data_IF_567499463884
#
_entry.id   IF_567499463884
#
_cell.length_a   1.000
_cell.length_b   1.000
_cell.length_c   1.000
_cell.angle_alpha   90.00
_cell.angle_beta   90.00
_cell.angle_gamma   90.00
#
_symmetry.space_group_name_H-M   'P 1'
#
loop_
_entity.id
_entity.type
_entity.pdbx_description
1 polymer ?
#
# COMPACT_ATOMS: atom_id res chain seq x y z
N UNK A 1 -61.44 -9.87 -22.80
CA UNK A 1 -61.33 -8.58 -22.33
C UNK A 1 -59.92 -8.45 -21.17
N UNK A 2 -58.68 -7.82 -21.87
CA UNK A 2 -57.35 -7.39 -21.43
C UNK A 2 -56.93 -8.44 -20.18
N UNK A 3 -55.60 -8.50 -20.15
CA UNK A 3 -54.60 -7.80 -20.56
C UNK A 3 -53.29 -8.21 -21.00
N UNK A 4 -52.37 -7.37 -22.32
CA UNK A 4 -51.17 -7.65 -22.49
C UNK A 4 -50.57 -6.53 -21.77
N UNK A 5 -49.49 -7.13 -21.71
CA UNK A 5 -48.13 -6.01 -21.39
C UNK A 5 -47.77 -5.07 -20.02
N UNK A 6 -46.76 -5.73 -19.10
CA UNK A 6 -45.67 -4.81 -18.28
C UNK A 6 -44.31 -5.32 -19.30
N UNK A 7 -43.70 -5.50 -19.60
CA UNK A 7 -42.67 -6.02 -20.38
C UNK A 7 -41.86 -4.68 -19.97
N UNK A 8 -41.36 -4.50 -18.25
CA UNK A 8 -39.84 -4.13 -18.23
C UNK A 8 -38.78 -4.08 -19.19
N UNK A 9 -38.85 -2.67 -20.04
CA UNK A 9 -37.88 -2.69 -21.06
C UNK A 9 -36.69 -2.57 -20.04
N UNK A 10 -35.95 -3.61 -20.26
CA UNK A 10 -34.15 -2.97 -19.81
C UNK A 10 -33.81 -1.79 -20.25
N UNK A 11 -33.90 -0.81 -19.50
CA UNK A 11 -33.36 0.44 -20.42
C UNK A 11 -31.62 -0.24 -20.86
N UNK A 12 -31.03 -1.33 -21.71
CA UNK A 12 -29.69 -0.89 -22.03
C UNK A 12 -29.01 1.01 -22.24
N UNK A 13 -27.40 0.49 -21.94
CA UNK A 13 -27.19 2.32 -22.23
C UNK A 13 -27.33 2.81 -23.41
N UNK A 14 -27.59 3.89 -23.77
CA UNK A 14 -28.35 4.39 -24.85
C UNK A 14 -27.17 4.82 -25.71
N UNK A 15 -27.23 4.14 -27.33
CA UNK A 15 -26.18 4.34 -28.33
C UNK A 15 -25.18 5.10 -28.62
N UNK A 16 -25.23 6.26 -27.54
CA UNK A 16 -23.85 7.23 -27.28
C UNK A 16 -23.36 6.83 -26.22
N UNK A 17 -23.64 6.23 -25.48
CA UNK A 17 -22.88 5.12 -23.83
C UNK A 17 -21.97 4.40 -24.10
N UNK A 18 -22.10 3.75 -25.22
CA UNK A 18 -20.74 3.28 -25.29
C UNK A 18 -19.33 4.13 -25.17
N UNK A 19 -17.99 3.67 -24.57
CA UNK A 19 -16.65 3.58 -24.18
C UNK A 19 -15.91 3.22 -25.36
N UNK A 20 -15.01 3.88 -25.77
CA UNK A 20 -13.86 3.03 -27.00
C UNK A 20 -13.73 1.98 -25.80
N UNK A 21 -12.70 1.24 -26.39
CA UNK A 21 -11.62 0.29 -25.40
C UNK A 21 -10.84 1.30 -24.78
N UNK A 22 -9.94 1.89 -25.50
CA UNK A 22 -8.91 2.99 -24.32
C UNK A 22 -9.74 3.63 -23.63
N UNK A 23 -11.10 4.52 -24.06
CA UNK A 23 -11.72 5.26 -22.70
C UNK A 23 -11.79 4.27 -21.59
N UNK A 24 -12.99 2.97 -22.03
CA UNK A 24 -13.05 1.77 -20.81
C UNK A 24 -12.10 1.84 -19.84
N UNK A 25 -10.48 1.39 -20.00
CA UNK A 25 -9.67 0.89 -19.57
C UNK A 25 -8.82 2.14 -18.89
N UNK A 26 -9.17 3.33 -19.52
CA UNK A 26 -8.38 4.38 -18.81
C UNK A 26 -9.40 4.72 -17.01
N UNK A 27 -10.82 5.29 -17.46
CA UNK A 27 -12.20 4.71 -16.57
C UNK A 27 -11.92 3.98 -15.77
N UNK A 28 -11.76 2.31 -16.02
CA UNK A 28 -11.53 1.21 -15.04
C UNK A 28 -10.21 1.26 -14.57
N UNK A 29 -9.23 1.47 -14.52
CA UNK A 29 -8.03 2.21 -13.74
C UNK A 29 -8.53 3.64 -12.98
N UNK A 30 -8.62 4.41 -13.09
CA UNK A 30 -9.75 5.13 -12.17
C UNK A 30 -10.58 4.63 -11.19
N UNK A 31 -11.58 3.70 -11.40
CA UNK A 31 -12.17 2.59 -10.37
C UNK A 31 -11.59 1.96 -9.70
N UNK A 32 -10.48 0.69 -10.81
CA UNK A 32 -10.33 -0.47 -9.78
C UNK A 32 -9.16 0.23 -9.40
N UNK A 33 -8.42 0.75 -9.09
CA UNK A 33 -7.03 1.09 -8.51
C UNK A 33 -7.69 2.07 -7.51
N UNK A 34 -8.19 1.63 -6.58
CA UNK A 34 -8.19 2.64 -4.91
C UNK A 34 -7.74 2.63 -3.96
N UNK A 35 -7.38 3.79 -3.53
CA UNK A 35 -6.46 3.71 -1.76
C UNK A 35 -6.64 2.94 -1.17
N UNK A 36 -8.24 2.23 -0.67
CA UNK A 36 -8.01 1.30 -0.16
C UNK A 36 -7.78 -0.46 -0.50
N UNK A 37 -7.91 -0.85 -1.77
CA UNK A 37 -7.26 -1.83 -2.40
C UNK A 37 -5.55 -1.48 -2.48
N UNK A 38 -4.91 -0.53 -2.70
CA UNK A 38 -3.50 -0.46 -2.59
C UNK A 38 -3.45 -0.62 -1.16
N UNK A 39 -3.98 0.30 -0.41
CA UNK A 39 -3.75 -0.03 1.37
C UNK A 39 -3.86 -1.46 2.03
N UNK A 40 -4.93 -2.16 1.60
CA UNK A 40 -4.97 -3.22 1.52
C UNK A 40 -4.09 -4.50 1.39
N UNK A 41 -3.45 -4.25 -0.22
CA UNK A 41 -2.90 -5.34 -0.54
C UNK A 41 -1.16 -4.66 -0.01
N UNK A 42 -0.70 -3.65 0.12
CA UNK A 42 0.34 -3.34 0.92
C UNK A 42 0.83 -4.00 2.38
N UNK A 43 -1.00 -3.81 3.29
CA UNK A 43 -0.89 -4.50 4.35
C UNK A 43 -0.48 -5.41 5.00
N UNK A 44 -1.23 -6.54 3.78
CA UNK A 44 -0.83 -7.85 3.75
C UNK A 44 0.93 -8.27 3.48
N UNK A 45 2.01 -7.36 2.47
CA UNK A 45 2.77 -7.70 2.57
C UNK A 45 3.87 -7.33 3.38
N UNK A 46 3.41 -6.12 4.43
CA UNK A 46 4.16 -5.64 5.11
C UNK A 46 4.31 -6.51 6.88
N UNK A 47 3.14 -6.99 6.79
CA UNK A 47 3.26 -8.32 7.71
C UNK A 47 2.93 -7.70 9.39
N UNK A 48 2.94 -8.24 10.27
CA UNK A 48 2.06 -7.85 11.57
C UNK A 48 3.29 -7.34 12.66
N UNK A 49 4.42 -8.14 12.04
CA UNK A 49 5.67 -7.55 13.30
C UNK A 49 6.68 -8.23 12.61
N UNK A 50 7.81 -7.65 13.05
CA UNK A 50 9.34 -8.38 12.75
C UNK A 50 10.31 -8.13 13.99
N UNK A 51 11.14 -9.06 14.62
CA UNK A 51 11.89 -8.51 15.27
C UNK A 51 13.81 -8.28 14.89
N UNK A 52 13.92 -7.66 14.84
CA UNK A 52 15.29 -6.96 14.25
C UNK A 52 16.30 -7.74 15.70
N UNK A 53 16.75 -8.82 15.17
CA UNK A 53 18.03 -9.25 16.00
C UNK A 53 19.54 -8.13 16.35
N UNK A 54 20.19 -8.48 17.24
CA UNK A 54 21.22 -7.98 18.17
C UNK A 54 22.05 -7.57 16.86
N UNK A 55 21.63 -5.99 16.92
CA UNK A 55 22.29 -5.17 15.85
C UNK A 55 24.09 -4.79 16.77
N UNK A 56 25.14 -5.19 16.55
CA UNK A 56 26.37 -4.62 16.84
C UNK A 56 26.22 -3.13 16.85
N UNK A 57 25.65 -2.14 17.67
CA UNK A 57 26.32 -0.63 17.21
C UNK A 57 26.93 0.10 18.29
N UNK A 58 27.97 1.29 17.72
CA UNK A 58 28.45 1.75 19.10
C UNK A 58 30.26 1.42 19.09
N UNK A 59 31.04 2.64 19.74
CA UNK A 59 32.26 2.11 19.87
C UNK A 59 32.46 0.69 20.08
N UNK A 60 33.08 -0.23 19.24
CA UNK A 60 34.03 -1.58 20.00
C UNK A 60 32.64 -2.48 19.57
N UNK A 61 31.69 -1.96 19.27
CA UNK A 61 30.79 -3.33 19.05
C UNK A 61 30.01 -3.93 20.43
N UNK A 62 30.28 -3.02 21.33
CA UNK A 62 29.59 -3.01 22.82
C UNK A 62 28.24 -3.08 22.92
N UNK A 63 27.64 -2.32 22.36
CA UNK A 63 25.95 -2.37 22.41
C UNK A 63 25.20 -3.10 21.58
N UNK A 64 24.41 -4.06 22.16
CA UNK A 64 23.68 -4.76 21.37
C UNK A 64 21.89 -4.34 21.43
N UNK A 65 21.72 -3.98 19.82
CA UNK A 65 20.29 -2.99 19.69
C UNK A 65 19.28 -4.59 19.67
N UNK A 66 18.50 -4.72 20.52
CA UNK A 66 16.68 -5.18 19.61
C UNK A 66 15.66 -4.37 19.62
N UNK A 67 15.18 -4.84 18.57
CA UNK A 67 13.89 -4.04 18.56
C UNK A 67 12.75 -5.05 18.30
N UNK A 68 11.75 -4.31 18.54
CA UNK A 68 10.55 -5.48 18.05
C UNK A 68 9.55 -4.35 17.35
N UNK A 69 9.22 -4.06 15.73
CA UNK A 69 8.58 -3.58 14.79
C UNK A 69 7.12 -3.66 14.95
N UNK A 70 6.28 -3.30 15.09
CA UNK A 70 4.66 -3.07 14.40
C UNK A 70 4.83 -2.68 13.88
N UNK A 71 3.96 -2.70 12.67
CA UNK A 71 3.90 -2.01 11.51
C UNK A 71 2.28 -1.82 11.51
N UNK A 72 1.77 -0.57 11.53
CA UNK A 72 0.55 0.20 11.49
C UNK A 72 -0.09 0.22 10.07
N UNK A 73 -1.00 0.72 10.35
CA UNK A 73 -1.99 1.27 9.03
C UNK A 73 -1.69 1.74 7.77
N UNK A 74 -1.38 1.58 6.48
CA UNK A 74 -0.98 1.93 5.65
C UNK A 74 -1.56 3.41 5.41
N UNK A 75 -1.14 4.48 4.90
CA UNK A 75 -2.22 6.22 4.33
C UNK A 75 -1.61 5.56 3.37
N UNK A 76 -2.63 6.13 2.24
CA UNK A 76 -2.51 6.20 0.92
C UNK A 76 -3.27 7.40 0.17
N UNK A 77 -2.71 7.98 -0.25
CA UNK A 77 -3.26 9.14 -1.19
C UNK A 77 -2.76 8.59 -2.62
N UNK A 78 -3.76 8.86 -3.46
CA UNK A 78 -3.92 8.80 -4.82
C UNK A 78 -3.58 10.55 -5.79
N UNK A 79 -2.96 10.56 -6.38
CA UNK A 79 -2.85 11.34 -7.56
C UNK A 79 -3.56 10.75 -9.02
N UNK A 80 -4.14 11.20 -9.97
CA UNK A 80 -4.76 11.32 -11.36
C UNK A 80 -4.40 12.01 -12.12
N UNK A 81 -3.40 11.71 -13.18
CA UNK A 81 -3.06 12.55 -14.19
C UNK A 81 -2.69 11.89 -15.45
N UNK A 82 -1.66 12.30 -16.23
CA UNK A 82 -1.04 10.97 -17.07
C UNK A 82 -1.16 9.75 -16.83
N UNK A 83 -0.81 9.10 -15.81
CA UNK A 83 -0.69 8.30 -14.89
C UNK A 83 -1.21 8.22 -13.74
N UNK A 84 -1.67 7.10 -13.04
CA UNK A 84 -2.36 7.02 -11.38
C UNK A 84 -0.63 6.53 -10.76
N UNK A 85 -0.56 7.16 -10.03
CA UNK A 85 0.61 7.67 -8.54
C UNK A 85 0.02 7.34 -7.29
N UNK A 86 0.22 6.58 -6.68
CA UNK A 86 0.10 6.36 -5.23
C UNK A 86 1.51 7.33 -3.76
N UNK A 87 1.04 7.55 -3.41
CA UNK A 87 1.93 8.02 -2.07
C UNK A 87 1.47 7.17 -0.88
N UNK A 88 2.08 6.27 -0.21
CA UNK A 88 2.21 5.56 0.98
C UNK A 88 3.10 5.68 1.85
N UNK A 89 2.61 5.99 3.04
CA UNK A 89 3.23 6.20 4.38
C UNK A 89 2.73 5.28 5.23
N UNK A 90 3.63 4.60 5.61
CA UNK A 90 3.55 3.51 6.42
C UNK A 90 3.87 3.66 7.61
N UNK A 91 3.27 4.02 8.96
CA UNK A 91 3.65 4.80 10.29
C UNK A 91 4.75 3.02 10.80
N UNK A 92 5.32 2.97 12.00
CA UNK A 92 5.79 2.30 12.42
C UNK A 92 6.24 1.92 14.10
N UNK A 93 5.80 1.73 14.84
CA UNK A 93 6.28 1.33 16.24
C UNK A 93 6.83 0.56 16.71
N UNK A 94 8.02 0.83 17.56
CA UNK A 94 9.37 0.60 17.20
C UNK A 94 9.80 0.14 19.16
N UNK A 95 9.46 -0.55 19.57
CA UNK A 95 9.97 -1.16 21.01
C UNK A 95 11.40 -1.80 20.65
N UNK A 96 12.34 -1.11 21.19
CA UNK A 96 13.54 -1.17 20.85
C UNK A 96 14.57 -1.06 22.26
N UNK A 97 15.41 -1.83 22.72
CA UNK A 97 16.34 -2.66 23.86
C UNK A 97 17.53 -2.28 23.42
N UNK A 98 18.53 -1.58 24.21
CA UNK A 98 20.08 -1.37 23.77
C UNK A 98 20.75 -1.69 24.82
N UNK A 99 21.22 -2.93 25.13
CA UNK A 99 22.17 -3.83 25.80
C UNK A 99 23.47 -3.21 25.79
N UNK A 100 24.34 -1.93 26.63
CA UNK A 100 24.94 -1.72 27.34
C UNK A 100 26.05 -2.63 27.55
N UNK A 101 25.32 -3.83 27.86
CA UNK A 101 26.27 -4.41 29.56
C UNK A 101 25.92 -4.17 30.91
N UNK A 102 26.37 -3.20 31.14
CA UNK A 102 25.77 -2.42 32.59
C UNK A 102 24.45 -2.19 32.62
N UNK A 103 23.68 -1.39 31.55
CA UNK A 103 22.56 -1.26 31.73
C UNK A 103 21.64 -1.76 30.56
N UNK A 104 20.27 -1.89 30.21
CA UNK A 104 19.58 -2.10 29.08
C UNK A 104 18.47 -1.33 29.04
N UNK A 105 18.59 -0.01 28.48
CA UNK A 105 17.53 0.99 28.51
C UNK A 105 16.22 0.34 27.13
N UNK A 106 15.60 1.06 27.22
CA UNK A 106 14.14 0.56 26.84
C UNK A 106 13.74 1.92 25.90
N UNK A 107 13.55 1.65 24.97
CA UNK A 107 13.08 3.57 24.06
C UNK A 107 11.83 2.82 22.71
N UNK A 108 10.81 3.53 23.24
CA UNK A 108 9.78 4.15 22.09
C UNK A 108 9.76 4.75 21.33
N UNK A 109 9.63 4.30 20.04
CA UNK A 109 10.54 4.70 18.76
C UNK A 109 9.65 4.71 17.59
N UNK A 110 9.23 6.01 17.04
CA UNK A 110 8.36 6.05 15.76
C UNK A 110 8.82 6.18 14.55
N UNK A 111 8.80 5.62 13.57
CA UNK A 111 9.51 5.63 12.69
C UNK A 111 8.20 5.58 10.93
N UNK A 112 8.83 6.26 10.09
CA UNK A 112 7.48 6.56 9.07
C UNK A 112 8.76 5.89 7.67
N UNK A 113 7.74 4.81 7.07
CA UNK A 113 8.23 4.16 5.51
C UNK A 113 7.44 5.27 4.81
N UNK A 114 8.46 6.02 3.41
CA UNK A 114 7.32 6.54 2.52
C UNK A 114 7.91 5.65 0.97
N UNK A 115 6.61 5.20 0.39
CA UNK A 115 7.10 4.87 -0.91
C UNK A 115 6.10 5.32 -2.00
N UNK A 116 6.08 5.43 -3.09
CA UNK A 116 5.81 5.16 -4.01
C UNK A 116 5.89 4.42 -5.12
N UNK A 117 4.23 4.44 -5.38
CA UNK A 117 3.63 3.49 -6.76
C UNK A 117 2.82 4.50 -7.75
N UNK A 118 3.36 3.09 -8.87
CA UNK A 118 2.88 3.77 -10.48
C UNK A 118 1.77 2.69 -10.65
N UNK A 119 0.61 2.77 -11.28
CA UNK A 119 -0.50 2.38 -11.52
C UNK A 119 0.16 2.18 -13.40
N UNK A 120 0.66 0.88 -13.56
CA UNK A 120 1.10 0.59 -14.91
C UNK A 120 0.00 -0.46 -15.69
N UNK A 121 -0.06 -0.12 -16.98
CA UNK A 121 -0.83 -1.35 -17.63
C UNK A 121 0.31 -1.65 -18.30
N UNK A 122 0.57 -3.18 -18.40
CA UNK A 122 2.02 -4.20 -18.89
C UNK A 122 0.48 -5.16 -19.90
N UNK A 123 1.54 -5.84 -20.95
CA UNK A 123 0.81 -6.77 -21.33
C UNK A 123 1.27 -8.39 -20.50
N UNK A 124 0.57 -9.13 -20.66
CA UNK A 124 -0.79 -9.82 -20.88
C UNK A 124 -0.94 -8.50 -19.88
N UNK A 125 -2.43 -7.89 -19.86
CA UNK A 125 -3.16 -7.21 -19.18
C UNK A 125 -3.19 -7.45 -17.63
N UNK A 126 -2.52 -6.83 -17.00
CA UNK A 126 -1.70 -6.92 -15.68
C UNK A 126 -1.47 -5.21 -14.95
N UNK A 127 -2.26 -4.85 -13.92
CA UNK A 127 -1.73 -4.61 -13.00
C UNK A 127 -0.68 -4.48 -12.59
N UNK A 128 0.08 -4.14 -12.49
CA UNK A 128 1.47 -3.90 -11.71
C UNK A 128 2.03 -3.03 -10.87
N UNK A 129 1.82 -3.06 -9.36
CA UNK A 129 1.85 -1.87 -8.40
C UNK A 129 3.37 -2.38 -8.00
N UNK A 130 4.00 -1.88 -8.84
CA UNK A 130 6.05 -1.91 -8.41
C UNK A 130 6.10 -1.09 -7.10
N UNK A 131 6.30 -1.47 -6.16
CA UNK A 131 6.44 -1.04 -4.82
C UNK A 131 7.88 -1.68 -4.32
N UNK A 132 9.05 -0.49 -3.87
CA UNK A 132 10.23 -0.82 -3.55
C UNK A 132 10.21 -1.24 -2.08
N UNK A 133 10.62 -2.04 -1.81
CA UNK A 133 10.69 -2.42 -0.38
C UNK A 133 11.65 -1.58 0.53
N UNK A 134 11.13 -1.13 1.52
CA UNK A 134 12.11 0.18 1.90
C UNK A 134 13.25 -0.82 2.46
N UNK A 135 14.30 0.01 2.47
CA UNK A 135 15.53 0.00 3.29
C UNK A 135 15.74 0.31 4.74
N UNK A 136 16.64 -0.46 5.61
CA UNK A 136 16.07 -0.07 6.94
C UNK A 136 17.43 0.96 7.24
N UNK A 137 17.88 1.78 5.95
CA UNK A 137 18.57 3.11 6.15
C UNK A 137 17.70 4.55 5.47
N UNK A 138 16.74 3.79 5.28
CA UNK A 138 15.19 5.42 5.06
C UNK A 138 14.81 5.26 5.95
#
# INVERSE_FOLDING_TARGET
MSDYASSDSASGPTPGAYLTYEQFGRKFFEVAVTEERVGAAIGEIAGDAFEMGPIAQGPGKIAKVTAQVRIQQPRVSREVGELITFAIRIPLEIDMVVDLRIDKPKFMVFGEISLRATAKAAEPLLLILDVEKPHAAD
#
